data_IF_784556917697
#
_entry.id   IF_784556917697
#
_cell.length_a   1.000
_cell.length_b   1.000
_cell.length_c   1.000
_cell.angle_alpha   90.00
_cell.angle_beta   90.00
_cell.angle_gamma   90.00
#
_symmetry.space_group_name_H-M   'P 1'
#
loop_
_entity.id
_entity.type
_entity.pdbx_description
1 polymer ?
#
# COMPACT_ATOMS: atom_id res chain seq x y z
N UNK A 1 -9.65 -3.61 -16.72
CA UNK A 1 -8.46 -2.60 -16.14
C UNK A 1 -8.93 -1.92 -17.22
N UNK A 2 -9.50 -0.63 -17.18
CA UNK A 2 -10.22 0.36 -18.52
C UNK A 2 -8.95 1.38 -18.05
N UNK A 3 -8.29 1.25 -18.99
CA UNK A 3 -7.05 2.23 -18.48
C UNK A 3 -7.13 4.03 -20.02
N UNK A 4 -8.65 3.78 -20.28
CA UNK A 4 -9.13 5.04 -20.73
C UNK A 4 -10.23 5.31 -21.27
N UNK A 5 -10.63 7.08 -20.39
CA UNK A 5 -12.16 7.43 -20.11
C UNK A 5 -12.25 8.73 -21.39
N UNK A 6 -11.44 8.14 -22.39
CA UNK A 6 -11.94 8.95 -23.15
C UNK A 6 -11.79 8.70 -24.77
N UNK A 7 -11.95 7.06 -24.61
CA UNK A 7 -12.13 6.65 -26.22
C UNK A 7 -13.31 5.89 -25.86
N UNK A 8 -14.04 6.02 -27.33
CA UNK A 8 -15.42 4.98 -27.64
C UNK A 8 -15.13 3.53 -27.55
N UNK A 9 -14.19 3.10 -27.63
CA UNK A 9 -14.16 1.62 -27.57
C UNK A 9 -13.09 1.17 -25.81
N UNK A 10 -13.73 0.28 -25.69
CA UNK A 10 -13.45 -0.36 -24.34
C UNK A 10 -12.35 -1.15 -24.83
N UNK A 11 -11.30 -0.54 -24.14
CA UNK A 11 -10.22 -1.58 -24.11
C UNK A 11 -10.41 -3.00 -23.59
N UNK A 12 -10.48 -4.24 -23.92
CA UNK A 12 -10.58 -5.35 -22.85
C UNK A 12 -9.19 -5.85 -22.77
N UNK A 13 -8.29 -5.77 -21.73
CA UNK A 13 -7.20 -6.61 -21.45
C UNK A 13 -7.52 -8.05 -20.82
N UNK A 14 -6.98 -8.96 -21.60
CA UNK A 14 -6.72 -10.35 -20.95
C UNK A 14 -5.75 -10.35 -20.04
N UNK A 15 -6.19 -10.62 -18.93
CA UNK A 15 -5.21 -10.71 -17.95
C UNK A 15 -4.46 -12.31 -18.66
N UNK A 16 -3.52 -12.13 -18.82
CA UNK A 16 -2.40 -13.33 -19.11
C UNK A 16 -1.67 -13.60 -18.03
N UNK A 17 -1.42 -14.71 -17.38
CA UNK A 17 -0.08 -15.46 -16.87
C UNK A 17 0.72 -14.51 -16.81
N UNK A 18 0.82 -14.05 -15.90
CA UNK A 18 2.55 -13.04 -15.28
C UNK A 18 3.64 -14.33 -15.79
N UNK A 19 4.61 -13.34 -16.11
CA UNK A 19 6.20 -13.68 -16.91
C UNK A 19 6.60 -14.86 -16.09
N UNK A 20 7.51 -15.75 -15.30
CA UNK A 20 7.96 -16.53 -14.29
C UNK A 20 9.01 -15.59 -13.79
N UNK A 21 9.97 -14.52 -14.36
CA UNK A 21 10.21 -13.76 -13.76
C UNK A 21 9.72 -12.83 -12.86
N UNK A 22 8.78 -12.61 -13.12
CA UNK A 22 7.72 -11.58 -12.24
C UNK A 22 6.86 -12.32 -10.88
N UNK A 23 7.61 -12.84 -10.13
CA UNK A 23 7.44 -13.22 -8.83
C UNK A 23 7.98 -12.55 -7.50
N UNK A 24 6.75 -12.06 -6.98
CA UNK A 24 7.16 -11.48 -5.00
C UNK A 24 8.10 -12.52 -4.52
N UNK A 25 8.89 -12.19 -3.63
CA UNK A 25 9.16 -13.17 -2.77
C UNK A 25 8.06 -13.14 -1.62
N UNK A 26 8.58 -14.47 -0.73
CA UNK A 26 7.37 -14.64 0.83
C UNK A 26 8.21 -13.34 1.45
N UNK A 27 7.36 -12.79 2.01
CA UNK A 27 7.95 -11.77 2.88
C UNK A 27 8.30 -12.60 4.24
N UNK A 28 9.29 -12.35 5.27
CA UNK A 28 9.68 -12.47 6.03
C UNK A 28 11.02 -12.47 6.78
N UNK A 29 11.57 -12.86 8.35
CA UNK A 29 12.90 -12.62 9.17
C UNK A 29 12.18 -11.63 10.12
N UNK A 30 13.65 -11.14 10.83
CA UNK A 30 13.25 -10.46 12.13
C UNK A 30 12.50 -8.91 11.54
N UNK A 31 13.54 -8.15 10.59
CA UNK A 31 13.00 -6.66 10.34
C UNK A 31 11.68 -6.57 9.88
N UNK A 32 11.02 -7.64 9.09
CA UNK A 32 9.75 -7.64 8.53
C UNK A 32 8.68 -7.40 9.66
N UNK A 33 9.02 -8.23 10.32
CA UNK A 33 8.17 -8.40 11.61
C UNK A 33 8.51 -7.22 13.06
N UNK A 34 9.64 -6.30 12.24
CA UNK A 34 9.66 -5.35 13.87
C UNK A 34 8.85 -4.37 12.88
N UNK A 35 9.10 -3.66 11.52
CA UNK A 35 8.52 -2.57 11.23
C UNK A 35 7.26 -2.88 10.57
N UNK A 36 6.47 -4.69 10.59
CA UNK A 36 5.16 -4.91 10.68
C UNK A 36 4.28 -4.22 11.99
N UNK A 37 5.43 -4.57 13.24
CA UNK A 37 4.83 -4.43 14.08
C UNK A 37 4.82 -3.06 14.55
N UNK A 38 5.76 -2.17 14.24
CA UNK A 38 5.77 -0.53 14.65
C UNK A 38 4.83 -0.27 13.51
N UNK A 39 4.15 -0.67 12.17
CA UNK A 39 2.92 0.17 11.91
C UNK A 39 1.72 -0.06 12.50
N UNK A 40 1.72 -1.54 13.07
CA UNK A 40 0.41 -2.04 13.32
C UNK A 40 0.20 -1.07 14.99
N UNK A 41 1.43 -0.86 15.69
CA UNK A 41 1.17 -0.46 17.43
C UNK A 41 0.84 0.76 17.12
N UNK A 42 1.37 2.04 15.67
CA UNK A 42 1.23 3.16 15.91
C UNK A 42 -0.11 3.56 15.21
N UNK A 43 -1.42 2.50 14.26
CA UNK A 43 -2.31 2.24 13.82
C UNK A 43 -2.12 2.68 12.62
N UNK A 44 -0.61 3.16 11.77
CA UNK A 44 -0.77 4.10 10.65
C UNK A 44 -1.32 2.69 9.13
N UNK A 45 -1.34 3.37 8.33
CA UNK A 45 -1.65 3.17 6.83
C UNK A 45 -0.02 2.91 6.04
N UNK A 46 -0.44 2.28 5.04
CA UNK A 46 1.34 1.80 3.96
C UNK A 46 0.50 1.62 3.03
N UNK A 47 1.24 2.32 1.91
CA UNK A 47 0.68 2.03 0.41
C UNK A 47 1.59 0.59 0.19
N UNK A 48 2.22 0.07 0.86
CA UNK A 48 2.70 -0.98 0.54
C UNK A 48 1.87 -2.37 0.57
N UNK A 49 1.05 -1.81 1.76
CA UNK A 49 -0.21 -2.80 2.09
C UNK A 49 -1.23 -2.63 0.86
N UNK A 50 -1.37 -1.61 1.31
CA UNK A 50 -3.15 -0.78 0.39
C UNK A 50 -3.02 -1.23 -1.03
N UNK A 51 -1.91 -0.88 -1.15
CA UNK A 51 -1.66 -1.04 -2.80
C UNK A 51 -1.50 -2.63 -3.25
N UNK A 52 -1.16 -3.49 -2.30
CA UNK A 52 -0.52 -4.96 -2.81
C UNK A 52 1.07 -4.66 -3.29
N UNK A 53 1.93 -4.28 -2.64
CA UNK A 53 2.99 -3.81 -3.53
C UNK A 53 3.73 -5.18 -3.12
N UNK A 54 4.58 -5.87 -4.12
CA UNK A 54 5.26 -7.33 -4.58
C UNK A 54 6.71 -6.94 -3.90
N UNK A 55 7.02 -6.13 -3.51
CA UNK A 55 8.62 -5.13 -2.68
C UNK A 55 8.18 -5.25 -1.23
N UNK A 56 6.96 -5.53 -0.54
CA UNK A 56 6.68 -5.15 0.52
C UNK A 56 7.60 -5.97 1.67
N UNK A 57 7.70 -7.30 1.32
CA UNK A 57 8.55 -8.01 1.99
C UNK A 57 10.24 -7.21 2.18
N UNK A 58 10.84 -7.08 0.86
CA UNK A 58 12.09 -6.84 0.86
C UNK A 58 12.46 -5.33 1.21
N UNK A 59 11.41 -4.04 1.45
CA UNK A 59 11.51 -2.71 1.83
C UNK A 59 11.21 -3.31 3.78
N UNK A 60 10.49 -3.91 3.64
CA UNK A 60 10.38 -4.02 5.34
C UNK A 60 11.32 -4.67 6.29
N UNK A 61 12.28 -5.80 5.24
CA UNK A 61 12.91 -6.60 6.14
C UNK A 61 14.31 -5.59 5.99
N UNK A 62 14.17 -4.30 5.56
CA UNK A 62 15.24 -3.16 5.42
C UNK A 62 14.58 -2.02 6.64
N UNK A 63 14.10 -1.54 7.01
CA UNK A 63 12.90 -1.04 8.27
C UNK A 63 12.58 -0.06 7.30
N UNK A 64 12.60 0.00 6.05
CA UNK A 64 11.52 1.07 5.37
C UNK A 64 10.54 0.67 4.77
N UNK A 65 9.31 1.88 4.88
CA UNK A 65 7.62 1.83 4.68
C UNK A 65 7.35 3.12 4.00
N UNK A 66 6.13 3.42 3.20
CA UNK A 66 6.19 4.30 2.65
C UNK A 66 4.42 4.39 3.47
N UNK A 67 4.41 5.53 4.38
CA UNK A 67 3.74 5.68 5.02
C UNK A 67 2.43 6.52 4.24
N UNK A 68 1.00 5.89 4.28
CA UNK A 68 -0.16 6.60 3.51
C UNK A 68 -1.01 7.32 4.89
N UNK A 69 -1.13 8.95 4.59
CA UNK A 69 -2.07 9.42 5.39
C UNK A 69 -3.31 9.41 5.21
N UNK A 70 -4.35 9.59 6.33
CA UNK A 70 -5.73 9.64 5.82
C UNK A 70 -6.65 8.68 5.76
N UNK A 71 -5.89 7.68 6.46
CA UNK A 71 -6.45 6.18 6.27
C UNK A 71 -6.12 5.20 4.88
N UNK A 72 -7.07 4.21 4.66
CA UNK A 72 -7.03 3.26 3.83
C UNK A 72 -7.41 3.45 2.58
N UNK A 73 -8.60 4.38 2.22
CA UNK A 73 -9.98 4.81 1.50
C UNK A 73 -9.59 5.99 1.16
N UNK A 74 -9.28 5.76 -0.49
CA UNK A 74 -8.95 6.76 -1.77
C UNK A 74 -10.73 7.25 -2.19
N UNK A 75 -10.85 8.77 -2.13
CA UNK A 75 -11.92 9.16 -2.81
C UNK A 75 -11.79 8.93 -4.34
N UNK A 76 -11.01 9.05 -4.71
CA UNK A 76 -10.85 8.82 -6.38
C UNK A 76 -10.58 7.25 -7.06
N UNK A 77 -11.29 7.27 -8.09
CA UNK A 77 -11.21 5.45 -8.74
C UNK A 77 -10.23 5.46 -9.53
N UNK A 78 -8.78 5.51 -9.50
CA UNK A 78 -7.79 5.16 -10.53
C UNK A 78 -7.82 3.71 -11.36
N UNK A 79 -8.16 3.60 -12.30
CA UNK A 79 -8.14 2.43 -13.11
C UNK A 79 -6.89 1.31 -12.71
N UNK A 80 -5.81 1.63 -12.38
CA UNK A 80 -4.95 1.22 -11.76
C UNK A 80 -4.28 1.13 -10.29
N UNK A 81 -5.23 2.09 -9.79
CA UNK A 81 -5.14 1.10 -8.46
C UNK A 81 -5.59 0.91 -7.33
N UNK A 82 -5.19 -0.27 -6.41
CA UNK A 82 -5.46 -1.05 -5.35
C UNK A 82 -5.79 -0.62 -4.30
N UNK A 83 -5.63 0.55 -3.98
CA UNK A 83 -6.12 1.18 -2.77
C UNK A 83 -7.70 1.37 -2.79
N UNK A 84 -8.81 0.66 -1.27
CA UNK A 84 -9.77 0.69 -1.44
C UNK A 84 -10.62 2.26 -1.93
N UNK A 85 -11.63 2.40 -2.83
CA UNK A 85 -12.52 3.00 -3.12
C UNK A 85 -13.72 3.46 -2.07
N UNK A 86 -13.53 5.13 -2.05
CA UNK A 86 -14.95 4.94 -0.76
C UNK A 86 -14.68 6.14 -0.29
N UNK A 87 -16.30 6.39 1.03
CA UNK A 87 -15.96 7.38 1.75
C UNK A 87 -14.79 7.30 2.91
N UNK A 88 -13.88 7.59 2.83
CA UNK A 88 -13.03 7.59 4.25
C UNK A 88 -13.53 7.96 5.31
N UNK A 89 -12.90 7.38 6.70
CA UNK A 89 -13.27 7.69 7.83
C UNK A 89 -13.72 9.34 8.13
N UNK A 90 -14.00 9.84 9.75
CA UNK A 90 -13.40 11.34 10.11
C UNK A 90 -11.57 11.64 9.99
N UNK A 91 -11.58 12.56 9.56
CA UNK A 91 -9.82 12.89 9.79
C UNK A 91 -9.67 13.12 11.19
N UNK A 92 -8.19 12.08 11.47
CA UNK A 92 -7.40 11.72 12.40
C UNK A 92 -6.19 12.90 12.70
N UNK A 93 -6.47 14.04 13.42
CA UNK A 93 -5.54 14.71 13.43
C UNK A 93 -4.09 14.42 14.36
N UNK A 94 -4.25 13.26 15.20
CA UNK A 94 -3.41 12.57 16.05
C UNK A 94 -2.43 12.07 14.83
N UNK A 95 -2.93 11.39 13.82
CA UNK A 95 -2.04 11.00 13.06
C UNK A 95 -0.47 11.08 12.84
N UNK A 96 -0.43 12.41 12.44
CA UNK A 96 0.81 13.23 12.60
C UNK A 96 1.99 12.75 13.53
N UNK A 97 1.53 12.43 15.21
CA UNK A 97 2.36 12.58 16.20
C UNK A 97 2.63 10.72 16.13
N UNK A 98 1.78 10.19 15.35
CA UNK A 98 2.01 8.38 15.25
C UNK A 98 2.67 8.01 14.48
N UNK A 99 2.96 8.81 13.11
CA UNK A 99 4.15 8.96 11.84
C UNK A 99 5.00 9.52 13.07
N UNK A 100 4.98 10.59 13.23
CA UNK A 100 6.39 10.89 14.03
C UNK A 100 7.62 10.16 15.36
N UNK A 101 6.16 9.31 16.43
CA UNK A 101 6.82 8.34 16.73
C UNK A 101 7.27 7.04 16.26
N UNK A 102 6.54 6.61 15.41
CA UNK A 102 6.75 5.50 14.75
C UNK A 102 8.31 5.89 13.81
N UNK A 103 8.76 6.91 13.75
CA UNK A 103 10.19 7.32 13.59
C UNK A 103 11.03 7.09 14.79
N UNK A 104 10.91 8.00 15.48
CA UNK A 104 11.52 7.82 17.16
C UNK A 104 12.53 6.21 17.38
N UNK A 105 11.19 5.22 16.69
CA UNK A 105 11.43 3.98 17.50
C UNK A 105 12.29 2.96 16.08
N UNK A 106 12.62 3.87 15.32
CA UNK A 106 13.58 3.13 14.34
C UNK A 106 15.11 3.36 14.76
#
# INVERSE_FOLDING_TARGET
MVLNNRQADTHHLDIKRKPDWLRAKVPGGPGYRETKSNISTNRLHTVCEEAACPNMGECWARGVATIMILGDTCTRACGFCNVKTGKPPTTDYGEPERVAESLRGL
#
